data_IF_027480593286
#
_entry.id   IF_027480593286
#
_cell.length_a   1.000
_cell.length_b   1.000
_cell.length_c   1.000
_cell.angle_alpha   90.00
_cell.angle_beta   90.00
_cell.angle_gamma   90.00
#
_symmetry.space_group_name_H-M   'P 1'
#
loop_
_entity.id
_entity.type
_entity.pdbx_description
1 polymer ?
#
# COMPACT_ATOMS: atom_id res chain seq x y z
N UNK A 1 5.75 -0.96 -46.33
CA UNK A 1 5.55 0.46 -45.55
C UNK A 1 5.97 0.25 -44.11
N UNK A 2 7.19 0.85 -43.80
CA UNK A 2 7.63 0.63 -41.97
C UNK A 2 6.36 1.62 -41.65
N UNK A 3 5.73 1.26 -40.64
CA UNK A 3 5.13 1.55 -40.12
C UNK A 3 5.63 1.95 -38.87
N UNK A 4 6.36 3.68 -38.99
CA UNK A 4 6.94 4.55 -38.22
C UNK A 4 6.15 4.83 -36.83
N UNK A 5 4.73 4.40 -36.34
CA UNK A 5 4.34 4.35 -35.27
C UNK A 5 4.46 3.82 -34.28
N UNK A 6 5.29 2.27 -34.42
CA UNK A 6 5.73 1.22 -33.72
C UNK A 6 7.31 1.64 -33.44
N UNK A 7 8.12 2.46 -34.34
CA UNK A 7 9.31 2.60 -33.69
C UNK A 7 9.08 3.45 -32.92
N UNK A 8 8.66 4.64 -33.02
CA UNK A 8 8.81 5.73 -32.27
C UNK A 8 7.89 5.58 -30.71
N UNK A 9 6.88 4.45 -30.54
CA UNK A 9 6.44 4.10 -29.17
C UNK A 9 7.60 3.17 -28.81
N UNK A 10 8.20 2.59 -29.33
CA UNK A 10 9.38 1.50 -29.06
C UNK A 10 10.21 2.64 -28.25
N UNK A 11 11.14 3.43 -29.15
CA UNK A 11 11.93 4.34 -28.85
C UNK A 11 11.76 5.39 -27.58
N UNK A 12 10.78 5.71 -27.48
CA UNK A 12 9.54 6.43 -26.15
C UNK A 12 9.59 5.49 -25.06
N UNK A 13 9.06 4.47 -24.97
CA UNK A 13 9.28 3.34 -24.01
C UNK A 13 10.36 3.39 -23.75
N UNK A 14 11.46 2.50 -24.27
CA UNK A 14 12.89 2.59 -23.55
C UNK A 14 13.73 3.88 -23.13
N UNK A 15 13.01 5.20 -23.38
CA UNK A 15 13.70 6.31 -22.95
C UNK A 15 12.38 6.06 -21.31
N UNK A 16 11.55 6.05 -21.57
CA UNK A 16 10.53 5.99 -20.19
C UNK A 16 11.29 5.00 -18.93
N UNK A 17 11.62 3.84 -19.41
CA UNK A 17 12.13 2.43 -18.79
C UNK A 17 13.45 3.28 -18.15
N UNK A 18 14.59 3.83 -18.80
CA UNK A 18 15.53 4.12 -18.90
C UNK A 18 15.67 5.04 -17.28
N UNK A 19 14.69 6.36 -17.85
CA UNK A 19 14.57 7.40 -16.69
C UNK A 19 13.98 7.00 -15.21
N UNK A 20 13.30 5.33 -15.32
CA UNK A 20 12.53 4.73 -14.29
C UNK A 20 13.31 4.02 -13.48
N UNK A 21 14.56 3.63 -14.41
CA UNK A 21 15.69 2.88 -13.89
C UNK A 21 16.81 3.52 -13.04
N UNK A 22 16.85 4.69 -13.96
CA UNK A 22 17.76 5.84 -13.32
C UNK A 22 17.57 6.19 -11.85
N UNK A 23 15.89 6.69 -11.72
CA UNK A 23 15.55 7.17 -10.45
C UNK A 23 15.36 6.27 -9.46
N UNK A 24 14.73 4.90 -9.99
CA UNK A 24 15.01 3.47 -9.16
C UNK A 24 16.52 3.33 -8.47
N UNK A 25 17.79 3.43 -9.09
CA UNK A 25 18.96 3.35 -8.66
C UNK A 25 19.26 4.47 -8.12
N UNK A 26 18.53 5.80 -8.46
CA UNK A 26 18.86 6.45 -7.54
C UNK A 26 18.35 6.58 -6.09
N UNK A 27 17.14 6.38 -6.18
CA UNK A 27 16.44 5.80 -4.77
C UNK A 27 17.18 4.80 -3.71
N UNK A 28 17.48 3.72 -4.73
CA UNK A 28 18.57 2.39 -4.06
C UNK A 28 20.12 3.51 -3.18
N UNK A 29 20.74 4.12 -4.06
CA UNK A 29 22.18 4.57 -4.06
C UNK A 29 21.79 6.09 -2.69
N UNK A 30 20.77 6.05 -2.09
CA UNK A 30 20.64 6.98 -1.02
C UNK A 30 20.52 7.04 -0.10
N UNK A 31 19.69 5.49 0.26
CA UNK A 31 19.48 4.65 1.20
C UNK A 31 20.85 4.32 1.97
N UNK A 32 21.95 3.89 1.51
CA UNK A 32 23.08 2.93 1.45
C UNK A 32 23.91 3.91 2.33
N UNK A 33 23.70 5.58 2.40
CA UNK A 33 24.92 6.22 2.66
C UNK A 33 25.22 6.40 4.44
N UNK A 34 24.00 5.44 5.69
CA UNK A 34 24.88 5.61 6.49
C UNK A 34 24.63 4.23 7.35
N UNK A 35 24.92 3.13 5.87
CA UNK A 35 25.45 2.01 6.39
C UNK A 35 26.52 1.39 6.44
N UNK A 36 27.43 0.78 6.83
CA UNK A 36 29.01 0.19 7.23
C UNK A 36 28.75 -1.26 6.52
N UNK A 37 30.11 -1.60 5.58
CA UNK A 37 29.50 -2.99 4.30
C UNK A 37 29.75 -4.13 5.36
N UNK A 38 28.32 -4.65 5.22
CA UNK A 38 28.14 -6.01 5.48
C UNK A 38 28.96 -7.09 4.64
N UNK A 39 29.70 -7.39 4.91
CA UNK A 39 30.31 -9.10 4.06
C UNK A 39 29.22 -9.86 3.76
N UNK A 40 29.29 -9.93 2.32
CA UNK A 40 28.35 -11.26 1.86
C UNK A 40 29.57 -12.27 1.80
N UNK A 41 28.74 -13.46 2.39
CA UNK A 41 29.29 -14.54 3.20
C UNK A 41 28.91 -15.29 1.18
N UNK A 42 29.94 -15.78 0.48
CA UNK A 42 30.28 -16.11 -0.83
C UNK A 42 29.41 -18.29 -0.58
N UNK A 43 28.77 -18.13 -1.91
CA UNK A 43 28.02 -18.99 -1.87
C UNK A 43 27.95 -20.01 -2.82
N UNK A 44 28.97 -21.16 -1.86
CA UNK A 44 29.16 -22.28 -3.25
C UNK A 44 28.15 -23.04 -3.77
N UNK A 45 28.08 -23.08 -5.20
CA UNK A 45 27.09 -23.70 -5.98
C UNK A 45 27.52 -25.00 -5.82
N UNK A 46 26.41 -26.03 -5.22
CA UNK A 46 26.38 -27.38 -5.88
C UNK A 46 25.37 -27.63 -6.65
N UNK A 47 25.20 -27.69 -7.81
CA UNK A 47 23.92 -28.81 -8.70
C UNK A 47 23.92 -30.25 -7.97
N UNK A 48 22.05 -29.95 -7.52
CA UNK A 48 21.76 -31.16 -7.31
C UNK A 48 20.03 -31.24 -7.83
N UNK A 49 19.94 -31.79 -9.16
CA UNK A 49 19.09 -32.14 -10.01
C UNK A 49 18.32 -33.30 -8.90
N UNK A 50 17.05 -33.30 -8.50
CA UNK A 50 15.93 -33.65 -7.81
C UNK A 50 15.19 -33.74 -8.45
N UNK A 51 14.20 -34.76 -8.84
CA UNK A 51 13.06 -34.47 -9.18
C UNK A 51 12.06 -34.43 -8.19
N UNK A 52 11.55 -33.23 -7.96
CA UNK A 52 10.25 -33.02 -6.92
C UNK A 52 9.27 -34.03 -7.18
N UNK A 53 8.71 -34.69 -5.88
CA UNK A 53 8.15 -35.48 -5.61
C UNK A 53 6.62 -34.35 -4.50
N UNK A 54 5.78 -34.55 -5.43
CA UNK A 54 4.35 -33.95 -4.51
C UNK A 54 4.71 -33.70 -2.87
N UNK A 55 5.00 -32.55 -2.43
CA UNK A 55 4.97 -32.62 -0.92
C UNK A 55 3.75 -32.40 -0.55
N UNK A 56 2.74 -33.05 -0.14
CA UNK A 56 1.45 -33.27 0.49
C UNK A 56 1.48 -32.56 1.90
N UNK A 57 0.88 -31.36 1.92
CA UNK A 57 0.87 -30.71 2.98
C UNK A 57 -0.07 -30.88 3.90
N UNK A 58 0.64 -30.75 5.72
CA UNK A 58 -0.23 -31.82 6.79
C UNK A 58 -1.91 -31.11 6.15
N UNK A 59 -2.44 -32.41 6.94
CA UNK A 59 -3.88 -32.02 6.73
C UNK A 59 -4.67 -30.58 7.75
N UNK A 60 -3.89 -30.38 9.25
CA UNK A 60 -3.89 -29.10 9.51
C UNK A 60 -3.70 -27.87 9.41
N UNK A 61 -2.54 -27.79 8.27
CA UNK A 61 -1.91 -26.62 7.63
C UNK A 61 -3.14 -26.40 6.37
N UNK A 62 -3.28 -27.17 5.38
CA UNK A 62 -4.77 -27.43 4.56
C UNK A 62 -5.96 -26.64 4.73
N UNK A 63 -6.59 -27.06 6.30
CA UNK A 63 -7.37 -26.62 6.87
C UNK A 63 -7.40 -24.66 6.78
N UNK A 64 -6.38 -24.58 7.56
CA UNK A 64 -5.81 -23.43 7.91
C UNK A 64 -5.93 -22.37 6.73
N UNK A 65 -4.82 -22.87 5.89
CA UNK A 65 -4.94 -21.95 4.78
C UNK A 65 -5.77 -21.74 4.07
N UNK A 66 -6.89 -22.91 3.80
CA UNK A 66 -8.53 -22.44 3.13
C UNK A 66 -9.08 -21.59 3.90
N UNK A 67 -9.41 -21.65 5.16
CA UNK A 67 -10.29 -20.59 6.08
C UNK A 67 -9.70 -19.47 5.76
N UNK A 68 -8.11 -19.13 6.04
CA UNK A 68 -7.69 -17.96 6.04
C UNK A 68 -8.05 -17.11 4.69
N UNK A 69 -7.58 -17.97 3.30
CA UNK A 69 -7.97 -17.67 1.97
C UNK A 69 -9.59 -17.55 1.49
N UNK A 70 -10.30 -17.96 2.56
CA UNK A 70 -12.28 -17.79 2.40
C UNK A 70 -12.07 -16.23 3.01
N UNK A 71 -11.89 -16.03 3.93
CA UNK A 71 -11.99 -15.13 5.23
C UNK A 71 -11.61 -13.93 4.21
N UNK A 72 -9.92 -13.64 3.62
CA UNK A 72 -9.45 -12.62 2.75
C UNK A 72 -10.37 -11.97 1.94
N UNK A 73 -10.57 -13.28 0.65
CA UNK A 73 -11.62 -13.06 -0.14
C UNK A 73 -12.94 -12.80 0.39
N UNK A 74 -13.40 -12.85 1.41
CA UNK A 74 -14.56 -12.42 1.90
C UNK A 74 -14.27 -10.56 2.32
N UNK A 75 -13.70 -10.86 3.09
CA UNK A 75 -13.18 -9.07 3.88
C UNK A 75 -12.92 -8.61 2.45
N UNK A 76 -12.56 -8.49 1.40
CA UNK A 76 -12.08 -8.04 0.28
C UNK A 76 -13.50 -7.76 -0.94
N UNK A 77 -14.82 -8.09 -0.60
CA UNK A 77 -15.90 -8.81 -1.27
C UNK A 77 -15.47 -9.46 -2.24
N UNK A 78 -14.81 -10.18 -2.71
CA UNK A 78 -14.46 -10.93 -4.01
C UNK A 78 -15.32 -12.33 -3.85
N UNK A 79 -15.94 -12.76 -4.78
CA UNK A 79 -16.92 -13.93 -4.63
C UNK A 79 -15.75 -15.13 -4.70
N UNK A 80 -16.14 -15.91 -4.15
CA UNK A 80 -15.13 -16.90 -4.47
C UNK A 80 -15.33 -17.94 -6.04
N UNK A 81 -16.20 -17.54 -6.57
CA UNK A 81 -16.78 -17.99 -7.80
C UNK A 81 -15.22 -17.26 -8.57
N UNK A 82 -14.82 -16.10 -8.95
CA UNK A 82 -14.10 -15.10 -9.31
C UNK A 82 -12.55 -15.67 -8.99
N UNK A 83 -12.24 -16.22 -8.10
CA UNK A 83 -10.66 -16.93 -7.62
C UNK A 83 -9.65 -17.31 -8.88
N UNK A 84 -10.59 -17.90 -9.71
CA UNK A 84 -9.60 -18.53 -10.99
C UNK A 84 -8.97 -17.44 -12.06
N UNK A 85 -10.23 -16.64 -12.07
CA UNK A 85 -9.63 -14.93 -12.87
C UNK A 85 -9.23 -14.26 -12.42
N UNK A 86 -8.77 -14.51 -10.96
CA UNK A 86 -8.50 -13.19 -10.10
C UNK A 86 -6.81 -13.88 -9.90
N UNK A 87 -6.57 -14.99 -10.15
CA UNK A 87 -5.39 -15.55 -9.94
C UNK A 87 -4.94 -16.06 -11.35
N UNK A 88 -5.79 -16.24 -12.33
CA UNK A 88 -5.34 -16.76 -13.80
C UNK A 88 -4.78 -18.17 -13.31
N UNK A 89 -5.64 -18.70 -13.08
CA UNK A 89 -5.58 -20.15 -12.84
C UNK A 89 -6.35 -21.06 -13.96
N UNK A 90 -5.61 -21.53 -14.44
CA UNK A 90 -6.13 -22.12 -16.17
C UNK A 90 -6.58 -23.41 -15.91
N UNK A 91 -6.85 -24.09 -14.76
CA UNK A 91 -7.41 -25.38 -14.34
C UNK A 91 -8.30 -25.23 -13.10
N UNK A 92 -9.16 -23.79 -12.85
CA UNK A 92 -9.46 -23.97 -11.77
C UNK A 92 -11.03 -24.20 -11.59
N UNK A 93 -12.14 -25.23 -11.20
CA UNK A 93 -13.30 -25.63 -11.38
C UNK A 93 -13.87 -25.43 -9.94
N UNK A 94 -14.91 -25.30 -9.95
CA UNK A 94 -15.97 -25.11 -8.66
C UNK A 94 -16.21 -26.33 -7.62
N UNK A 95 -16.23 -27.72 -8.64
CA UNK A 95 -15.93 -28.60 -7.63
C UNK A 95 -14.09 -28.65 -6.65
N UNK A 96 -13.56 -28.10 -6.75
CA UNK A 96 -12.50 -27.92 -6.22
C UNK A 96 -12.52 -26.75 -4.95
N UNK A 97 -13.62 -26.14 -5.16
CA UNK A 97 -13.61 -25.42 -3.62
C UNK A 97 -14.62 -26.03 -2.52
N UNK A 98 -15.08 -27.17 -3.13
CA UNK A 98 -16.19 -27.68 -1.80
C UNK A 98 -14.81 -28.71 -1.06
N UNK A 99 -13.55 -29.09 -1.52
CA UNK A 99 -12.85 -29.98 -1.08
C UNK A 99 -11.49 -29.14 -0.58
N UNK A 100 -11.53 -29.00 0.33
CA UNK A 100 -10.16 -27.95 1.11
C UNK A 100 -8.67 -29.11 0.54
N UNK A 101 -8.84 -30.16 0.24
CA UNK A 101 -7.12 -30.41 0.01
C UNK A 101 -7.07 -30.05 -1.51
N UNK A 102 -7.86 -30.12 -2.27
CA UNK A 102 -8.18 -30.08 -3.92
C UNK A 102 -8.26 -28.43 -3.82
N UNK A 103 -8.91 -27.79 -2.90
CA UNK A 103 -8.56 -26.43 -2.87
C UNK A 103 -6.96 -25.69 -3.26
N UNK A 104 -6.39 -26.23 -1.77
CA UNK A 104 -5.35 -26.54 -1.92
C UNK A 104 -4.11 -26.85 -2.51
N UNK A 105 -4.56 -27.38 -3.23
CA UNK A 105 -3.58 -27.94 -4.70
C UNK A 105 -3.66 -27.29 -5.53
N UNK A 106 -4.28 -25.97 -5.89
CA UNK A 106 -4.48 -25.43 -6.63
C UNK A 106 -3.47 -24.02 -6.53
N UNK A 107 -2.32 -24.22 -5.39
CA UNK A 107 -1.95 -22.98 -4.86
C UNK A 107 -0.60 -23.43 -4.77
N UNK A 108 0.43 -23.30 -5.19
CA UNK A 108 1.77 -23.25 -5.39
C UNK A 108 2.77 -22.49 -4.61
N UNK A 109 4.17 -22.53 -4.55
CA UNK A 109 4.48 -21.30 -3.45
C UNK A 109 4.90 -19.92 -4.10
N UNK A 110 4.85 -20.41 -5.43
CA UNK A 110 4.67 -18.69 -6.63
C UNK A 110 3.55 -18.18 -6.10
N UNK A 111 2.16 -18.50 -6.49
CA UNK A 111 1.09 -17.92 -6.06
C UNK A 111 0.87 -17.69 -5.11
N UNK A 112 0.75 -18.41 -3.87
CA UNK A 112 0.83 -18.12 -2.42
C UNK A 112 1.66 -16.72 -2.30
N UNK A 113 2.84 -16.52 -2.69
CA UNK A 113 3.88 -15.38 -2.75
C UNK A 113 2.81 -13.87 -3.08
N UNK A 114 2.27 -14.43 -4.40
CA UNK A 114 1.69 -13.38 -5.18
C UNK A 114 0.54 -13.00 -4.37
N UNK A 115 -0.50 -13.82 -4.18
CA UNK A 115 -1.45 -13.43 -3.34
C UNK A 115 -0.97 -12.77 -1.83
N UNK A 116 0.01 -13.06 -1.13
CA UNK A 116 0.61 -12.32 -0.20
C UNK A 116 0.91 -10.87 -0.72
N UNK A 117 1.59 -10.58 -1.82
CA UNK A 117 1.53 -9.14 -2.11
C UNK A 117 0.60 -8.71 -2.86
N UNK A 118 -0.17 -9.29 -3.34
CA UNK A 118 -2.17 -8.71 -3.84
C UNK A 118 -2.43 -8.03 -2.67
N UNK A 119 -2.62 -8.67 -1.65
CA UNK A 119 -3.27 -8.22 -0.37
C UNK A 119 -2.18 -8.02 0.75
N UNK A 120 -0.82 -7.63 0.32
CA UNK A 120 0.11 -7.12 1.54
C UNK A 120 -0.21 -7.75 3.40
N UNK A 121 -0.15 -9.46 2.93
CA UNK A 121 -0.13 -9.88 4.05
C UNK A 121 1.07 -11.45 4.26
N UNK A 122 1.58 -11.50 5.38
CA UNK A 122 2.49 -12.70 5.10
C UNK A 122 2.06 -14.05 5.16
N UNK A 123 3.00 -14.63 4.66
CA UNK A 123 2.76 -16.23 4.15
C UNK A 123 2.34 -16.73 5.24
N UNK A 124 3.21 -16.64 6.49
CA UNK A 124 2.71 -17.35 7.77
C UNK A 124 1.58 -17.23 8.44
N UNK A 125 0.85 -16.13 8.40
CA UNK A 125 -0.54 -15.76 8.36
C UNK A 125 -1.29 -16.35 7.73
N UNK A 126 -1.27 -16.77 6.66
CA UNK A 126 -2.21 -17.41 5.59
C UNK A 126 -1.90 -18.84 5.51
N UNK A 127 -0.86 -19.29 5.96
CA UNK A 127 -0.85 -20.79 6.38
C UNK A 127 -1.29 -21.14 8.00
N UNK A 128 -1.41 -20.38 8.50
CA UNK A 128 -1.76 -20.43 10.29
C UNK A 128 -0.91 -20.90 10.47
N UNK A 129 0.08 -20.13 10.73
CA UNK A 129 1.35 -19.97 11.36
C UNK A 129 1.35 -19.36 12.72
N UNK A 130 1.07 -18.37 11.98
CA UNK A 130 0.61 -16.74 12.96
C UNK A 130 -0.68 -16.50 13.11
N UNK A 131 -1.47 -16.34 14.12
CA UNK A 131 -2.39 -15.33 14.31
C UNK A 131 -2.92 -14.22 13.86
N UNK A 132 -1.82 -13.10 13.91
CA UNK A 132 -1.83 -11.40 13.76
C UNK A 132 -0.99 -11.95 11.69
N UNK A 133 -2.06 -10.85 11.29
CA UNK A 133 -2.06 -11.06 10.03
C UNK A 133 -0.22 -9.95 9.31
N UNK A 134 -0.11 -9.06 10.79
CA UNK A 134 1.15 -7.98 10.39
C UNK A 134 1.54 -8.07 8.69
N UNK A 135 1.09 -6.90 8.64
CA UNK A 135 1.73 -6.62 6.81
C UNK A 135 3.10 -6.14 6.36
N UNK A 136 3.57 -6.41 5.37
CA UNK A 136 4.75 -6.98 4.74
C UNK A 136 5.77 -5.80 5.21
N UNK A 137 5.30 -5.10 5.81
CA UNK A 137 6.31 -3.68 5.66
C UNK A 137 5.92 -3.09 7.52
N UNK A 138 7.02 -3.85 8.20
CA UNK A 138 7.62 -3.51 9.71
C UNK A 138 7.00 -2.15 9.91
N UNK A 139 6.65 -2.28 11.47
CA UNK A 139 6.81 -0.88 12.01
C UNK A 139 7.93 -0.24 12.26
N UNK A 140 8.29 0.17 11.55
CA UNK A 140 9.11 1.26 11.30
C UNK A 140 8.03 2.28 11.43
N UNK A 141 8.50 3.12 12.51
CA UNK A 141 7.62 5.02 12.84
C UNK A 141 7.55 5.39 11.57
N UNK A 142 6.29 5.81 10.96
CA UNK A 142 6.00 6.51 9.72
C UNK A 142 6.71 7.64 9.48
N UNK A 143 7.53 8.09 10.37
CA UNK A 143 8.26 9.76 10.07
C UNK A 143 9.64 9.05 9.35
N UNK A 144 10.03 7.84 9.77
CA UNK A 144 11.08 7.11 9.43
C UNK A 144 10.96 6.20 8.08
N UNK A 145 10.07 6.04 7.68
CA UNK A 145 9.15 4.90 6.78
C UNK A 145 8.32 5.48 5.66
N UNK A 146 8.24 7.18 5.97
CA UNK A 146 7.35 7.78 4.73
C UNK A 146 8.01 7.89 3.10
N UNK A 147 8.97 7.54 3.54
CA UNK A 147 9.71 7.14 1.86
C UNK A 147 8.53 5.69 1.41
N UNK A 148 8.97 5.41 2.40
CA UNK A 148 8.36 3.98 1.66
C UNK A 148 6.71 3.88 1.57
N UNK A 149 5.83 5.13 2.28
CA UNK A 149 4.93 4.98 2.11
C UNK A 149 4.79 5.85 0.67
N UNK A 150 5.47 7.15 0.16
CA UNK A 150 5.57 7.16 -0.79
C UNK A 150 5.92 6.40 -1.89
N UNK A 151 7.22 5.96 -1.64
CA UNK A 151 7.13 5.03 -3.02
C UNK A 151 6.55 3.76 -3.10
N UNK A 152 5.60 3.56 -1.91
CA UNK A 152 4.53 2.24 -2.00
C UNK A 152 3.26 2.92 -2.86
N UNK A 153 2.94 4.05 -2.74
CA UNK A 153 1.93 4.55 -3.38
C UNK A 153 2.64 4.75 -4.86
N UNK A 154 3.68 5.12 -5.28
CA UNK A 154 4.18 5.55 -6.06
C UNK A 154 4.19 4.30 -7.17
N UNK A 155 4.94 2.88 -6.58
CA UNK A 155 5.03 1.66 -6.99
C UNK A 155 3.25 0.56 -7.47
N UNK A 156 2.43 1.46 -6.68
CA UNK A 156 1.40 0.30 -6.96
C UNK A 156 0.92 1.06 -8.08
N UNK A 157 0.85 2.49 -8.14
CA UNK A 157 -0.15 3.02 -9.05
C UNK A 157 0.52 3.23 -10.20
N UNK A 158 1.78 3.48 -10.74
CA UNK A 158 2.99 3.73 -11.39
C UNK A 158 4.10 2.59 -11.53
N UNK A 159 3.78 1.89 -11.07
CA UNK A 159 4.65 0.25 -11.68
C UNK A 159 4.33 0.00 -13.15
N UNK A 160 4.89 0.33 -14.27
CA UNK A 160 3.81 -0.27 -15.44
C UNK A 160 3.37 -1.75 -15.32
N UNK A 161 4.00 -2.37 -14.49
CA UNK A 161 3.29 -3.87 -14.11
C UNK A 161 1.95 -3.52 -13.11
N UNK A 162 1.58 -3.06 -12.70
CA UNK A 162 0.82 -2.88 -11.87
C UNK A 162 -0.10 -1.76 -12.31
N UNK A 163 -0.20 -0.53 -12.81
CA UNK A 163 -1.05 0.60 -13.51
C UNK A 163 -1.96 0.08 -13.96
N UNK A 164 -1.83 -1.16 -15.14
CA UNK A 164 -3.19 -1.36 -15.70
C UNK A 164 -3.95 -2.22 -14.75
N UNK A 165 -3.53 -2.89 -14.14
CA UNK A 165 -4.52 -3.44 -12.89
C UNK A 165 -4.94 -2.16 -11.50
N UNK A 166 -4.55 -1.39 -11.48
CA UNK A 166 -4.76 -0.55 -10.28
C UNK A 166 -5.54 0.59 -11.09
N UNK A 167 -6.60 1.04 -10.17
CA UNK A 167 -7.76 1.58 -10.55
C UNK A 167 -7.45 3.01 -9.91
N UNK A 168 -7.42 3.13 -8.91
CA UNK A 168 -7.33 4.49 -7.96
C UNK A 168 -6.90 3.83 -6.91
N UNK A 169 -6.52 4.87 -5.57
CA UNK A 169 -6.12 4.66 -4.58
C UNK A 169 -6.75 5.88 -3.61
N UNK A 170 -7.13 5.35 -2.57
CA UNK A 170 -7.66 6.81 -1.52
C UNK A 170 -6.92 6.62 0.01
N UNK A 171 -6.35 7.66 0.47
CA UNK A 171 -6.21 7.55 1.83
C UNK A 171 -6.38 7.76 2.72
N UNK A 172 -6.69 6.78 3.76
CA UNK A 172 -7.57 7.19 5.37
C UNK A 172 -6.19 7.55 6.45
N UNK A 173 -6.61 8.20 6.92
CA UNK A 173 -5.94 9.50 8.53
C UNK A 173 -7.27 8.27 9.35
N UNK A 174 -6.89 7.31 10.07
CA UNK A 174 -7.92 6.71 10.80
C UNK A 174 -7.52 7.28 12.46
N UNK A 175 -8.13 7.59 13.24
CA UNK A 175 -8.44 8.11 14.75
C UNK A 175 -8.89 7.07 15.34
N UNK A 176 -8.52 7.11 16.81
CA UNK A 176 -9.62 6.67 17.94
C UNK A 176 -10.70 7.45 17.90
N UNK A 177 -12.18 6.90 18.25
CA UNK A 177 -13.13 7.59 18.16
C UNK A 177 -13.34 8.46 19.50
N UNK A 178 -12.63 8.49 20.73
CA UNK A 178 -11.77 8.52 22.17
C UNK A 178 -11.03 10.27 21.88
N UNK A 179 -10.40 9.63 21.05
CA UNK A 179 -9.57 10.88 20.26
C UNK A 179 -10.41 12.37 20.00
N UNK A 180 -10.34 13.33 20.11
CA UNK A 180 -11.19 14.62 19.79
C UNK A 180 -9.96 15.36 18.85
N UNK A 181 -10.53 15.63 17.66
CA UNK A 181 -10.01 15.74 16.82
C UNK A 181 -10.41 17.19 15.62
N UNK A 182 -10.61 18.01 16.26
CA UNK A 182 -10.67 19.42 15.67
C UNK A 182 -9.17 19.97 15.03
N UNK A 183 -9.48 21.01 14.31
CA UNK A 183 -9.09 21.74 13.75
C UNK A 183 -7.88 22.87 14.58
N UNK A 184 -8.73 23.29 15.47
CA UNK A 184 -8.57 24.06 17.04
C UNK A 184 -7.86 23.12 17.80
N UNK A 185 -8.08 22.20 17.92
CA UNK A 185 -6.85 20.80 18.62
C UNK A 185 -5.90 20.37 18.42
N UNK A 186 -5.89 19.86 17.00
CA UNK A 186 -4.66 19.97 16.53
C UNK A 186 -3.79 21.09 16.30
N UNK A 187 -3.97 22.31 16.36
CA UNK A 187 -3.11 23.11 16.75
C UNK A 187 -2.85 23.43 17.81
N UNK A 188 -3.20 23.38 19.17
CA UNK A 188 -2.96 23.31 20.37
C UNK A 188 -2.15 22.12 20.55
N UNK A 189 -2.56 21.00 19.77
CA UNK A 189 -1.53 19.97 20.32
C UNK A 189 0.12 19.93 19.91
N UNK A 190 0.09 20.93 19.07
CA UNK A 190 1.08 21.75 18.28
C UNK A 190 2.28 21.78 19.53
N UNK A 191 1.58 22.49 20.38
CA UNK A 191 2.74 23.28 21.47
C UNK A 191 2.69 22.01 22.60
N UNK A 192 1.96 21.07 23.12
CA UNK A 192 2.06 20.45 24.05
C UNK A 192 3.25 19.39 24.01
N UNK A 193 3.92 18.97 25.43
CA UNK A 193 4.77 18.27 25.25
C UNK A 193 4.95 16.89 24.03
N UNK A 194 5.94 16.38 24.15
CA UNK A 194 5.90 14.87 23.08
C UNK A 194 4.87 13.87 23.60
N UNK A 195 4.79 13.77 24.84
CA UNK A 195 3.50 12.52 25.39
C UNK A 195 2.17 12.79 25.59
N UNK A 196 1.74 13.58 24.39
CA UNK A 196 0.44 13.39 23.90
C UNK A 196 0.25 12.48 23.21
N UNK A 197 -1.00 11.76 23.76
CA UNK A 197 -1.24 9.58 22.67
C UNK A 197 -1.87 10.08 21.45
N UNK A 198 -2.48 11.45 21.34
CA UNK A 198 -2.98 11.74 19.95
C UNK A 198 -2.00 10.93 18.59
N UNK A 199 -2.82 9.19 19.03
CA UNK A 199 -2.06 8.54 17.96
C UNK A 199 -3.08 8.36 16.45
N UNK A 200 -2.19 8.29 15.52
CA UNK A 200 -2.59 8.20 13.95
C UNK A 200 -2.58 6.66 13.55
N UNK A 201 -3.07 6.25 12.69
CA UNK A 201 -2.82 5.32 11.75
C UNK A 201 -3.26 5.45 10.26
N UNK A 202 -2.21 5.33 9.60
CA UNK A 202 -2.41 5.38 8.09
C UNK A 202 -3.15 4.04 7.13
N UNK A 203 -4.18 4.50 6.33
CA UNK A 203 -4.53 3.27 5.57
C UNK A 203 -4.35 3.45 4.64
N UNK A 204 -4.00 2.66 3.27
CA UNK A 204 -3.78 3.12 1.98
C UNK A 204 -4.84 2.03 1.39
N UNK A 205 -5.85 2.37 0.69
CA UNK A 205 -6.72 1.73 -0.06
C UNK A 205 -6.37 1.40 -1.63
N UNK A 206 -6.49 0.92 -2.24
CA UNK A 206 -6.06 0.80 -3.82
C UNK A 206 -6.94 -0.01 -4.21
N UNK A 207 -7.90 0.53 -5.46
CA UNK A 207 -8.59 -0.27 -5.80
C UNK A 207 -7.89 -1.37 -7.08
N UNK A 208 -8.47 -2.49 -7.53
CA UNK A 208 -7.77 -2.85 -8.70
C UNK A 208 -8.59 -3.75 -9.91
N UNK A 209 -8.12 -4.15 -10.54
CA UNK A 209 -9.31 -4.80 -11.54
C UNK A 209 -8.95 -6.14 -11.53
N UNK A 210 -9.68 -6.95 -12.21
CA UNK A 210 -8.99 -8.47 -12.44
C UNK A 210 -10.03 -9.21 -13.54
N UNK A 211 -9.51 -10.24 -14.06
CA UNK A 211 -10.39 -10.40 -14.85
C UNK A 211 -10.94 -10.34 -16.06
N UNK A 212 -11.49 -10.85 -16.84
CA UNK A 212 -11.74 -10.09 -18.66
C UNK A 212 -13.14 -8.98 -18.86
N UNK A 213 -13.32 -9.28 -17.32
CA UNK A 213 -15.05 -8.52 -17.14
C UNK A 213 -14.15 -7.19 -16.62
N UNK A 214 -12.77 -7.24 -15.88
CA UNK A 214 -12.56 -6.05 -15.51
C UNK A 214 -13.11 -5.62 -14.17
N UNK A 215 -13.82 -6.66 -13.41
CA UNK A 215 -14.65 -6.65 -12.20
C UNK A 215 -13.11 -5.92 -11.11
N UNK A 216 -13.83 -5.58 -10.12
CA UNK A 216 -13.20 -4.47 -9.01
C UNK A 216 -13.36 -4.81 -7.79
N UNK A 217 -12.07 -4.85 -7.41
CA UNK A 217 -11.97 -5.02 -6.03
C UNK A 217 -10.76 -3.78 -5.08
N UNK A 218 -11.01 -4.01 -3.69
CA UNK A 218 -9.84 -2.74 -3.31
C UNK A 218 -8.82 -3.59 -2.15
N UNK A 219 -7.80 -3.46 -1.87
CA UNK A 219 -7.04 -3.88 -1.40
C UNK A 219 -6.97 -2.68 -0.49
N UNK A 220 -5.85 -3.02 0.94
CA UNK A 220 -5.41 -2.24 2.17
C UNK A 220 -3.92 -2.19 2.81
N UNK A 221 -3.59 -1.27 2.46
CA UNK A 221 -2.30 -1.58 3.19
C UNK A 221 -2.01 -0.60 4.44
N UNK A 222 -2.18 -1.22 5.39
CA UNK A 222 -1.54 -0.03 6.95
C UNK A 222 -0.34 0.31 6.89
N UNK A 223 -0.24 1.59 7.52
CA UNK A 223 1.47 2.23 7.66
C UNK A 223 1.11 2.64 8.99
N UNK A 224 1.73 2.43 10.00
CA UNK A 224 2.23 2.46 11.51
C UNK A 224 1.60 2.79 12.26
N UNK A 225 1.13 2.65 13.59
CA UNK A 225 0.65 3.40 14.79
C UNK A 225 1.21 3.88 15.74
N UNK A 226 0.35 4.89 16.24
CA UNK A 226 0.62 5.89 16.95
C UNK A 226 1.77 6.77 17.04
N UNK A 227 1.06 7.22 15.42
CA UNK A 227 2.11 8.63 14.51
C UNK A 227 1.55 9.63 15.77
N UNK A 228 2.36 10.67 16.46
CA UNK A 228 2.21 12.10 17.71
C UNK A 228 1.80 12.89 16.10
N UNK A 229 0.44 13.80 16.07
CA UNK A 229 0.63 14.95 15.99
C UNK A 229 1.72 16.12 16.56
N UNK A 230 2.04 16.24 17.80
CA UNK A 230 2.83 17.09 18.74
C UNK A 230 4.50 16.76 18.03
N UNK A 231 4.92 15.41 17.25
CA UNK A 231 5.94 15.34 16.62
C UNK A 231 6.35 16.12 15.25
N UNK A 232 7.20 17.06 15.55
CA UNK A 232 7.57 18.03 14.08
C UNK A 232 7.64 16.67 13.36
N UNK A 233 8.42 15.75 12.98
CA UNK A 233 8.68 15.06 12.08
C UNK A 233 7.32 14.35 11.25
N UNK A 234 6.79 14.34 12.23
CA UNK A 234 4.98 13.47 12.27
C UNK A 234 4.49 14.87 11.35
N UNK A 235 4.27 15.69 11.57
CA UNK A 235 3.58 16.78 11.14
C UNK A 235 3.84 17.12 9.42
N UNK A 236 5.00 17.39 9.64
CA UNK A 236 5.86 17.66 8.25
C UNK A 236 5.59 16.52 7.05
N UNK A 237 5.95 15.36 7.66
CA UNK A 237 5.64 14.21 6.89
C UNK A 237 4.09 14.02 6.22
N UNK A 238 3.08 14.21 6.98
CA UNK A 238 1.72 13.87 6.78
C UNK A 238 1.52 15.32 5.77
N UNK A 239 1.67 16.29 6.62
CA UNK A 239 1.50 17.14 5.43
C UNK A 239 2.14 17.19 3.89
N UNK A 240 3.28 17.01 3.71
CA UNK A 240 3.83 16.64 2.55
C UNK A 240 3.20 15.61 1.99
N UNK A 241 2.73 13.92 2.20
CA UNK A 241 1.55 13.48 1.74
C UNK A 241 0.53 14.00 1.27
N UNK A 242 -0.15 15.06 1.93
CA UNK A 242 -1.52 15.59 1.89
C UNK A 242 -0.99 16.07 0.96
N UNK A 243 0.03 17.35 0.78
CA UNK A 243 0.06 18.27 -0.53
C UNK A 243 0.57 17.52 -1.62
N UNK A 244 1.72 16.15 -1.61
CA UNK A 244 1.35 15.27 -2.89
C UNK A 244 0.10 14.96 -3.65
N UNK A 245 -0.84 14.25 -2.07
CA UNK A 245 -2.19 13.76 -2.84
C UNK A 245 -2.91 15.04 -3.88
N UNK A 246 -2.85 16.41 -2.95
CA UNK A 246 -3.54 17.65 -3.78
C UNK A 246 -3.13 17.83 -5.12
N UNK A 247 -1.75 17.77 -5.03
CA UNK A 247 -0.93 17.78 -6.69
C UNK A 247 -1.49 16.79 -7.53
N UNK A 248 -1.70 15.32 -6.94
CA UNK A 248 -2.07 14.41 -8.05
C UNK A 248 -4.08 14.56 -7.92
N UNK A 249 -4.68 15.07 -7.62
CA UNK A 249 -6.13 15.39 -7.47
C UNK A 249 -6.67 14.26 -6.66
N UNK A 250 -5.74 13.91 -5.70
CA UNK A 250 -6.59 12.42 -4.81
C UNK A 250 -7.52 12.59 -3.37
N UNK A 251 -8.03 12.04 -3.06
CA UNK A 251 -8.87 12.15 -1.71
C UNK A 251 -8.01 11.78 -0.71
N UNK A 252 -8.05 12.39 0.27
CA UNK A 252 -7.80 12.21 1.72
C UNK A 252 -9.17 12.14 2.58
N UNK A 253 -9.02 10.99 3.23
CA UNK A 253 -10.65 10.86 3.98
C UNK A 253 -9.48 11.02 5.59
N UNK A 254 -10.26 11.90 6.57
CA UNK A 254 -10.18 11.74 8.03
C UNK A 254 -10.91 10.84 8.45
N UNK A 255 -11.03 9.99 9.31
CA UNK A 255 -12.06 9.11 9.70
C UNK A 255 -11.54 8.73 11.35
N UNK A 256 -12.96 8.70 12.45
CA UNK A 256 -12.52 8.16 13.36
C UNK A 256 -13.47 6.67 13.50
N UNK A 257 -12.40 6.12 14.04
CA UNK A 257 -12.92 4.21 14.51
C UNK A 257 -12.79 4.10 15.73
N UNK A 258 -13.84 3.11 16.51
CA UNK A 258 -14.22 3.00 17.78
C UNK A 258 -12.57 2.31 17.62
N UNK A 259 -12.72 2.62 19.61
CA UNK A 259 -10.79 2.27 20.24
C UNK A 259 -10.62 0.47 19.72
N UNK A 260 -11.32 -0.21 20.09
CA UNK A 260 -11.20 -1.58 19.60
C UNK A 260 -10.68 -1.95 18.22
N UNK A 261 -11.78 -1.31 17.02
CA UNK A 261 -10.78 -1.29 15.95
C UNK A 261 -10.31 -1.03 15.76
N UNK A 262 -9.51 0.22 16.25
CA UNK A 262 -8.50 1.07 16.14
C UNK A 262 -7.43 0.25 16.78
N UNK A 263 -7.32 -0.43 17.88
CA UNK A 263 -6.33 -0.72 18.65
C UNK A 263 -5.92 -2.26 17.77
N UNK A 264 -7.46 -2.86 17.18
CA UNK A 264 -7.11 -4.33 16.49
C UNK A 264 -6.38 -3.73 15.10
N UNK A 265 -6.45 -3.03 14.64
CA UNK A 265 -6.09 -2.47 13.33
C UNK A 265 -4.50 -2.36 13.85
N UNK A 266 -4.29 -2.04 14.52
CA UNK A 266 -2.66 -1.31 15.24
C UNK A 266 -2.24 -2.69 15.51
N UNK A 267 -2.61 -3.87 16.06
CA UNK A 267 -1.60 -5.30 16.61
C UNK A 267 -1.93 -5.78 14.94
N UNK A 268 -2.21 -6.05 14.25
CA UNK A 268 -2.70 -6.45 12.81
C UNK A 268 -3.48 -7.92 13.51
N UNK A 269 -4.49 -7.40 14.42
CA UNK A 269 -6.10 -8.68 14.72
C UNK A 269 -6.62 -9.26 13.73
N UNK A 270 -6.63 -7.55 13.46
CA UNK A 270 -8.28 -7.50 11.92
C UNK A 270 -7.72 -6.87 10.54
N UNK A 271 -8.57 -7.98 9.43
CA UNK A 271 -7.94 -7.26 8.33
C UNK A 271 -8.10 -5.99 8.24
N UNK A 272 -7.34 -5.17 7.55
CA UNK A 272 -7.85 -3.46 7.38
C UNK A 272 -9.34 -3.28 6.85
N UNK A 273 -9.76 -4.47 5.71
CA UNK A 273 -10.82 -4.27 4.77
C UNK A 273 -11.83 -4.69 5.81
N UNK A 274 -11.94 -5.45 6.64
CA UNK A 274 -12.80 -6.28 7.84
C UNK A 274 -13.25 -4.54 8.66
N UNK A 275 -12.04 -3.77 8.80
CA UNK A 275 -12.84 -2.16 9.01
C UNK A 275 -13.31 -1.34 8.14
N UNK A 276 -12.64 -1.28 7.15
CA UNK A 276 -12.95 -0.47 6.17
C UNK A 276 -13.80 -0.33 4.84
N UNK A 277 -14.09 -1.56 4.76
CA UNK A 277 -15.33 -1.46 4.07
C UNK A 277 -16.65 -0.99 4.77
N UNK A 278 -18.37 -0.71 4.03
CA UNK A 278 -18.84 -0.16 4.51
C UNK A 278 -20.28 -0.50 5.65
N UNK A 279 -19.90 -1.78 5.93
CA UNK A 279 -20.83 -2.85 6.67
C UNK A 279 -20.10 -3.14 8.05
N UNK A 280 -18.80 -2.93 8.41
CA UNK A 280 -18.43 -3.16 9.64
C UNK A 280 -18.46 -2.76 11.29
N UNK A 281 -18.62 -1.44 10.81
CA UNK A 281 -19.15 -0.38 12.09
C UNK A 281 -19.16 1.16 11.86
N UNK A 282 -19.09 1.89 12.54
CA UNK A 282 -19.11 3.98 12.40
C UNK A 282 -18.15 4.36 12.18
N UNK A 283 -17.48 4.17 11.04
CA UNK A 283 -16.51 4.91 10.56
C UNK A 283 -17.36 6.42 10.55
N UNK A 284 -16.59 7.31 11.58
CA UNK A 284 -17.48 8.59 11.17
C UNK A 284 -16.48 9.01 10.21
N UNK A 285 -16.99 9.97 9.01
CA UNK A 285 -15.88 10.84 7.94
C UNK A 285 -16.53 11.91 8.82
N UNK A 286 -14.68 12.39 9.23
CA UNK A 286 -14.80 13.99 9.77
C UNK A 286 -15.05 15.04 8.19
N UNK A 287 -16.08 15.10 8.04
CA UNK A 287 -16.59 15.60 6.52
C UNK A 287 -16.04 17.15 6.66
N UNK A 288 -15.77 17.89 8.25
CA UNK A 288 -15.68 19.32 8.15
C UNK A 288 -13.92 19.57 8.54
N UNK A 289 -13.06 18.65 8.40
CA UNK A 289 -11.51 18.86 8.38
C UNK A 289 -11.33 18.29 6.98
N UNK A 290 -10.77 19.24 6.86
CA UNK A 290 -9.66 19.41 5.13
C UNK A 290 -8.67 19.52 5.31
N UNK A 291 -7.70 17.88 5.05
CA UNK A 291 -6.55 18.42 4.55
C UNK A 291 -6.03 19.33 4.04
N UNK A 292 -6.39 19.72 3.20
CA UNK A 292 -5.91 20.67 2.54
C UNK A 292 -5.72 22.08 3.08
N UNK A 293 -6.69 22.51 4.09
CA UNK A 293 -6.59 23.78 5.13
C UNK A 293 -4.80 23.64 5.41
N UNK A 294 -4.24 22.71 5.72
CA UNK A 294 -3.09 22.41 6.29
C UNK A 294 -1.69 22.82 5.29
N UNK A 295 -1.91 23.06 3.90
CA UNK A 295 -0.99 22.59 2.82
C UNK A 295 -1.30 23.84 1.78
N UNK A 296 -2.40 23.98 2.66
CA UNK A 296 -2.94 25.76 1.29
C UNK A 296 -1.83 26.62 1.28
N UNK A 297 -1.81 27.47 0.09
CA UNK A 297 -1.02 28.54 0.06
C UNK A 297 -1.28 29.62 0.98
N UNK A 298 -2.27 29.82 1.22
CA UNK A 298 -3.26 30.85 1.39
C UNK A 298 -2.86 31.14 3.17
N UNK A 299 -2.43 32.33 4.06
CA UNK A 299 -2.68 32.01 5.21
C UNK A 299 -3.73 31.71 6.07
N UNK A 300 -5.02 32.60 5.50
CA UNK A 300 -5.83 33.03 6.47
C UNK A 300 -7.13 31.71 5.66
N UNK A 301 -6.78 30.31 5.10
CA UNK A 301 -7.35 29.22 5.24
C UNK A 301 -5.99 28.25 5.81
N UNK A 302 -5.14 28.60 6.06
CA UNK A 302 -3.83 27.48 6.66
C UNK A 302 -3.59 27.90 8.10
N UNK A 303 -4.18 27.13 9.30
CA UNK A 303 -3.46 27.81 10.88
C UNK A 303 -2.44 27.42 10.91
N UNK A 304 -1.53 26.57 10.34
CA UNK A 304 -0.19 26.45 10.51
C UNK A 304 0.46 26.69 9.15
N UNK A 305 0.44 27.97 8.56
CA UNK A 305 0.87 28.80 7.41
C UNK A 305 2.69 29.20 7.03
N UNK A 306 2.85 29.19 8.55
CA UNK A 306 3.98 29.63 9.47
C UNK A 306 5.27 28.66 9.01
N UNK A 307 4.40 27.33 8.82
CA UNK A 307 5.25 26.35 8.79
C UNK A 307 5.68 26.21 7.21
N UNK A 308 4.51 26.08 6.44
CA UNK A 308 4.83 25.77 5.08
C UNK A 308 6.27 25.53 4.30
N UNK A 309 6.86 27.05 4.52
CA UNK A 309 8.78 27.05 4.00
C UNK A 309 9.31 25.50 4.47
N UNK A 310 9.03 25.35 5.70
CA UNK A 310 9.77 23.95 6.26
C UNK A 310 9.33 22.78 5.70
N UNK A 311 7.61 22.76 5.39
CA UNK A 311 7.36 21.28 4.48
C UNK A 311 7.72 21.45 3.57
N UNK A 312 7.61 22.43 2.41
CA UNK A 312 7.87 22.72 1.41
C UNK A 312 9.47 22.05 1.37
N UNK A 313 10.39 22.33 2.39
CA UNK A 313 12.09 22.02 2.36
C UNK A 313 11.97 20.77 2.53
N UNK A 314 11.07 20.14 3.27
CA UNK A 314 11.20 18.84 3.67
C UNK A 314 10.57 17.97 2.40
N UNK A 315 9.48 18.49 1.54
CA UNK A 315 8.75 17.67 -0.01
C UNK A 315 9.80 17.99 -0.61
N UNK A 316 10.73 18.58 -0.93
CA UNK A 316 12.21 18.82 -1.88
C UNK A 316 12.97 17.79 -1.53
N UNK A 317 13.40 17.73 -0.10
CA UNK A 317 14.43 16.87 0.73
C UNK A 317 14.53 15.37 0.66
N UNK A 318 13.18 14.94 0.65
CA UNK A 318 12.26 13.84 0.04
C UNK A 318 11.97 13.10 -1.26
N UNK A 319 12.39 14.21 -2.15
CA UNK A 319 12.37 13.68 -3.42
C UNK A 319 11.20 13.58 -4.45
N UNK A 320 10.06 14.40 -3.08
CA UNK A 320 9.01 13.97 -3.92
C UNK A 320 8.34 14.59 -4.75
N UNK A 321 8.76 15.93 -4.82
CA UNK A 321 9.08 16.57 -6.17
C UNK A 321 9.48 15.32 -7.44
N UNK A 322 10.03 14.63 -7.55
CA UNK A 322 10.63 13.70 -8.73
C UNK A 322 9.40 12.82 -8.51
N UNK A 323 8.71 12.46 -7.44
CA UNK A 323 6.93 11.77 -7.76
C UNK A 323 6.19 11.95 -8.49
N UNK A 324 5.81 13.67 -8.07
CA UNK A 324 5.20 14.26 -8.63
C UNK A 324 5.30 14.63 -10.21
N UNK A 325 6.33 14.91 -11.13
CA UNK A 325 7.25 14.52 -12.23
C UNK A 325 6.92 13.15 -12.77
N UNK A 326 6.94 12.12 -12.20
CA UNK A 326 6.63 10.73 -12.58
C UNK A 326 5.16 10.80 -12.93
N UNK A 327 4.34 11.10 -11.96
CA UNK A 327 2.96 10.98 -11.85
C UNK A 327 2.50 11.42 -13.19
N UNK A 328 2.95 12.82 -13.60
CA UNK A 328 2.57 13.72 -14.64
C UNK A 328 2.94 13.22 -15.85
N UNK A 329 4.63 12.49 -15.77
CA UNK A 329 4.53 11.86 -16.83
C UNK A 329 3.26 10.95 -17.01
N UNK A 330 3.50 10.08 -16.74
CA UNK A 330 2.34 8.36 -16.86
C UNK A 330 0.59 9.10 -17.25
N UNK A 331 0.50 10.26 -16.17
CA UNK A 331 -0.61 11.01 -16.63
C UNK A 331 -1.18 11.43 -17.76
N UNK A 332 0.10 12.37 -18.39
CA UNK A 332 -0.11 13.12 -19.60
C UNK A 332 0.25 12.29 -20.77
N UNK A 333 0.44 10.52 -20.55
CA UNK A 333 0.88 9.51 -21.25
C UNK A 333 0.88 8.19 -21.29
N UNK A 334 -0.70 8.46 -21.16
CA UNK A 334 -1.97 7.00 -21.12
C UNK A 334 -1.44 5.86 -21.90
N UNK A 335 -1.10 6.28 -23.13
CA UNK A 335 -0.51 4.86 -24.56
C UNK A 335 0.69 4.11 -23.59
N UNK A 336 1.67 4.83 -22.80
CA UNK A 336 2.66 3.97 -22.96
C UNK A 336 2.21 2.67 -21.36
N UNK A 337 0.88 3.09 -20.82
CA UNK A 337 0.47 1.57 -20.13
C UNK A 337 0.47 0.42 -21.29
N UNK A 338 0.03 0.75 -22.01
CA UNK A 338 -0.56 -0.12 -23.22
C UNK A 338 0.68 -1.14 -23.98
N UNK A 339 1.70 -0.51 -23.97
CA UNK A 339 2.61 -0.75 -24.40
C UNK A 339 3.57 -1.89 -23.42
N UNK A 340 3.37 -1.57 -22.15
CA UNK A 340 3.40 -2.21 -21.26
C UNK A 340 3.67 -3.80 -20.35
N UNK A 341 1.77 -4.03 -20.83
CA UNK A 341 0.58 -4.94 -20.58
C UNK A 341 1.18 -6.13 -21.04
#
# INVERSE_FOLDING_TARGET
MIDFGSLIGAELFKRAINKLLDFLAGLIGAENKDSPPEDLPQILSEENNNCVKSETLPETISENLTSKLKRLLKAHNIPLISIGELFNLKDFSYSKLDDPNKFVDCFDSQLLAKICDIFYIKLDWLQGKKTLFNSVHSPKRCYKAIGDLVSFICNEIYSPYKALETCGFELFFCLSSSQKFSTKELSSIRHLNETSETGFCIVVKITKRYGLQKSEFSTYQVFDHGMRWSYWRTRYTLKSVALLCLKWNKKINLVSIDDDSFSALSTGDVLPAEIMEENSGEIIHHRHFDFRDYVESYPHMNPEFDEMKSVESYYNERRYREYENLFKFWHDNPQLHQITG
#
